data_IF_360574962221
#
_entry.id   IF_360574962221
#
_cell.length_a   1.000
_cell.length_b   1.000
_cell.length_c   1.000
_cell.angle_alpha   90.00
_cell.angle_beta   90.00
_cell.angle_gamma   90.00
#
_symmetry.space_group_name_H-M   'P 1'
#
loop_
_entity.id
_entity.type
_entity.pdbx_description
1 polymer ?
#
# COMPACT_ATOMS: atom_id res chain seq x y z
N UNK A 1 14.90 6.82 20.96
CA UNK A 1 13.83 6.74 20.33
C UNK A 1 13.92 7.42 18.31
N UNK A 2 13.49 7.14 17.41
CA UNK A 2 13.63 7.96 16.10
C UNK A 2 12.41 8.65 15.70
N UNK A 3 12.96 9.90 16.03
CA UNK A 3 12.06 11.16 15.36
C UNK A 3 12.74 11.66 13.77
N UNK A 4 11.89 12.57 13.35
CA UNK A 4 12.24 12.86 11.93
C UNK A 4 11.95 14.69 12.44
N UNK A 5 13.35 14.99 12.20
CA UNK A 5 12.91 17.07 12.58
C UNK A 5 13.07 17.59 11.19
N UNK A 6 12.16 18.09 10.92
CA UNK A 6 12.27 19.03 9.79
C UNK A 6 11.98 20.64 10.21
N UNK A 7 12.81 21.76 9.56
CA UNK A 7 12.71 22.67 9.05
C UNK A 7 12.01 23.20 7.92
N UNK A 8 10.96 23.78 8.10
CA UNK A 8 9.88 24.10 6.67
C UNK A 8 10.06 25.14 6.70
N UNK A 9 8.96 25.45 5.01
CA UNK A 9 9.36 26.92 5.19
C UNK A 9 10.10 27.11 4.28
N UNK A 10 10.65 26.33 3.17
CA UNK A 10 11.64 26.31 2.18
C UNK A 10 10.82 25.83 1.40
N UNK A 11 11.03 26.36 0.02
CA UNK A 11 10.51 25.92 -1.15
C UNK A 11 11.40 24.71 -1.78
N UNK A 12 10.48 23.88 -2.33
CA UNK A 12 11.21 22.33 -2.96
C UNK A 12 11.68 22.98 -4.66
N UNK A 13 12.47 21.87 -5.16
CA UNK A 13 12.40 21.77 -6.55
C UNK A 13 13.08 21.03 -6.97
N UNK A 14 13.07 20.10 -8.36
CA UNK A 14 14.22 19.03 -8.87
C UNK A 14 13.31 18.17 -9.13
N UNK A 15 13.47 16.75 -9.22
CA UNK A 15 13.24 15.67 -9.38
C UNK A 15 12.99 14.50 -8.33
N UNK A 16 12.33 13.78 -8.47
CA UNK A 16 12.27 12.40 -7.84
C UNK A 16 11.69 11.49 -8.33
N UNK A 17 12.50 10.33 -8.18
CA UNK A 17 11.66 8.82 -8.60
C UNK A 17 10.99 8.10 -7.76
N UNK A 18 9.70 7.78 -8.49
CA UNK A 18 8.87 7.23 -7.64
C UNK A 18 9.54 5.56 -7.45
N UNK A 19 9.64 4.85 -6.38
CA UNK A 19 10.12 3.49 -5.99
C UNK A 19 9.18 2.42 -6.65
N UNK A 20 9.45 1.34 -6.59
CA UNK A 20 8.03 0.24 -6.66
C UNK A 20 6.70 0.00 -5.63
N UNK A 21 5.73 -0.37 -6.03
CA UNK A 21 4.60 -0.57 -5.13
C UNK A 21 4.61 -0.95 -3.86
N UNK A 22 4.89 -0.51 -2.98
CA UNK A 22 4.57 -1.37 -1.50
C UNK A 22 3.45 -2.33 -1.71
N UNK A 23 2.19 -1.91 -1.60
CA UNK A 23 1.08 -2.55 -1.80
C UNK A 23 1.46 -3.93 -2.95
N UNK A 24 2.02 -4.13 -3.85
CA UNK A 24 2.47 -4.86 -4.56
C UNK A 24 2.98 -5.89 -3.80
N UNK A 25 4.62 -5.67 -3.82
CA UNK A 25 6.07 -5.99 -3.37
C UNK A 25 5.36 -7.09 -1.84
N UNK A 26 4.33 -6.52 -1.32
CA UNK A 26 3.31 -7.42 -0.05
C UNK A 26 2.89 -8.67 -0.45
N UNK A 27 2.32 -8.97 -1.33
CA UNK A 27 1.51 -9.32 -2.07
C UNK A 27 2.43 -10.59 -2.91
N UNK A 28 3.52 -9.89 -4.07
CA UNK A 28 4.52 -10.77 -4.63
C UNK A 28 5.05 -11.35 -4.00
N UNK A 29 6.19 -11.44 -3.12
CA UNK A 29 6.88 -12.02 -1.95
C UNK A 29 6.20 -13.45 -1.66
N UNK A 30 4.62 -13.14 -0.77
CA UNK A 30 4.26 -14.46 -0.59
C UNK A 30 4.21 -15.12 -1.59
N UNK A 31 3.42 -14.32 -3.03
CA UNK A 31 3.40 -15.56 -4.25
C UNK A 31 4.28 -16.02 -4.83
N UNK A 32 5.75 -16.32 -4.53
CA UNK A 32 6.85 -16.52 -5.20
C UNK A 32 6.82 -18.02 -4.18
N UNK A 33 6.27 -18.13 -3.64
CA UNK A 33 6.09 -19.31 -2.89
C UNK A 33 5.30 -20.26 -3.27
N UNK A 34 4.72 -19.92 -4.23
CA UNK A 34 3.56 -20.98 -5.79
C UNK A 34 5.01 -21.75 -6.69
N UNK A 35 5.72 -21.05 -6.71
CA UNK A 35 7.13 -21.03 -7.63
C UNK A 35 7.30 -22.56 -7.43
N UNK A 36 8.21 -23.33 -8.64
CA UNK A 36 8.88 -24.63 -8.05
C UNK A 36 10.42 -24.28 -8.84
N UNK A 37 10.38 -22.52 -8.89
CA UNK A 37 12.10 -22.62 -9.61
C UNK A 37 12.22 -21.28 -8.87
N UNK A 38 13.03 -20.59 -8.90
CA UNK A 38 13.86 -19.46 -9.05
C UNK A 38 13.13 -18.17 -9.26
N UNK A 39 12.34 -17.15 -8.32
CA UNK A 39 11.88 -16.04 -9.00
C UNK A 39 12.21 -14.84 -8.58
N UNK A 40 12.81 -13.65 -9.84
CA UNK A 40 13.19 -12.72 -9.38
C UNK A 40 12.47 -11.35 -9.65
N UNK A 41 12.17 -10.51 -8.09
CA UNK A 41 11.58 -9.13 -8.53
C UNK A 41 12.40 -8.29 -8.55
N UNK A 42 12.73 -7.15 -10.11
CA UNK A 42 13.09 -6.37 -9.66
C UNK A 42 12.42 -4.65 -9.37
N UNK A 43 12.81 -3.73 -8.93
CA UNK A 43 12.19 -2.32 -8.46
C UNK A 43 11.73 -3.04 -7.10
N UNK A 44 11.80 -3.44 -5.75
CA UNK A 44 11.44 -3.43 -4.66
C UNK A 44 11.87 -2.43 -4.11
N UNK A 45 11.24 -2.21 -3.27
CA UNK A 45 11.08 -0.74 -2.21
C UNK A 45 12.26 -1.06 -1.49
N UNK A 46 12.93 -0.50 -1.01
CA UNK A 46 13.83 -0.19 0.60
C UNK A 46 12.83 -0.13 1.65
N UNK A 47 11.94 -1.04 2.28
CA UNK A 47 11.14 -0.55 3.09
C UNK A 47 11.01 -1.56 4.34
N UNK A 48 10.40 -1.36 5.27
CA UNK A 48 10.78 -2.10 6.46
C UNK A 48 9.52 -3.52 6.30
N UNK A 49 8.60 -3.05 6.05
CA UNK A 49 7.86 -4.43 5.39
C UNK A 49 8.08 -5.43 4.40
N UNK A 50 9.05 -4.73 3.78
CA UNK A 50 9.87 -5.46 2.64
C UNK A 50 10.72 -6.69 3.61
N UNK A 51 11.56 -6.13 4.64
CA UNK A 51 12.62 -6.81 5.56
C UNK A 51 11.98 -7.62 6.46
N UNK A 52 10.47 -7.42 6.45
CA UNK A 52 9.95 -8.29 7.52
C UNK A 52 9.84 -9.53 6.85
N UNK A 53 9.17 -8.82 5.51
CA UNK A 53 8.82 -10.46 4.50
C UNK A 53 10.14 -11.11 4.34
N UNK A 54 10.83 -10.75 3.87
CA UNK A 54 12.50 -11.85 3.70
C UNK A 54 13.06 -12.03 5.00
N UNK A 55 12.65 -12.10 5.90
CA UNK A 55 13.36 -12.80 7.51
C UNK A 55 11.78 -14.09 7.66
N UNK A 56 10.82 -13.38 7.58
CA UNK A 56 9.39 -14.24 7.17
C UNK A 56 9.95 -15.95 6.66
N UNK A 57 10.10 -15.30 5.31
CA UNK A 57 10.24 -16.47 4.24
C UNK A 57 11.67 -17.03 4.29
N UNK A 58 12.62 -16.85 5.05
CA UNK A 58 13.67 -16.75 5.47
C UNK A 58 13.86 -18.17 6.35
N UNK A 59 12.91 -17.97 7.55
CA UNK A 59 12.71 -18.59 8.60
C UNK A 59 11.76 -19.84 8.10
N UNK A 60 11.04 -19.63 6.81
CA UNK A 60 10.24 -20.42 6.53
C UNK A 60 11.29 -21.62 5.49
N UNK A 61 12.37 -21.29 5.51
CA UNK A 61 13.41 -21.69 4.44
C UNK A 61 13.60 -21.76 2.60
N UNK A 62 12.84 -20.82 2.55
CA UNK A 62 13.40 -20.09 1.49
C UNK A 62 14.58 -19.08 1.50
N UNK A 63 15.45 -19.28 0.39
CA UNK A 63 16.82 -18.68 0.40
C UNK A 63 16.60 -17.29 -0.50
N UNK A 64 17.03 -16.59 0.21
CA UNK A 64 16.75 -14.85 -0.73
C UNK A 64 17.79 -14.32 -0.86
N UNK A 65 18.61 -13.46 -1.80
CA UNK A 65 19.44 -12.45 -2.02
C UNK A 65 18.84 -11.14 -3.11
N UNK A 66 19.16 -10.38 -1.96
CA UNK A 66 19.20 -8.90 -2.44
C UNK A 66 20.20 -7.97 -2.97
N UNK A 67 19.98 -7.78 -4.86
CA UNK A 67 21.04 -7.04 -4.90
C UNK A 67 20.23 -5.89 -5.53
N UNK A 68 20.84 -4.35 -4.79
CA UNK A 68 20.35 -3.58 -5.24
C UNK A 68 18.67 -3.19 -4.91
N UNK A 69 17.77 -3.10 -5.87
CA UNK A 69 16.52 -3.52 -6.24
C UNK A 69 15.80 -4.49 -6.30
N UNK A 70 16.70 -5.60 -6.40
CA UNK A 70 16.17 -6.78 -6.77
C UNK A 70 16.56 -7.84 -5.65
N UNK A 71 15.32 -8.72 -5.62
CA UNK A 71 15.01 -9.83 -4.89
C UNK A 71 15.36 -10.83 -6.07
N UNK A 72 16.45 -12.09 -5.54
CA UNK A 72 16.37 -13.37 -6.24
C UNK A 72 15.60 -14.69 -5.11
N UNK A 73 14.46 -14.99 -4.74
CA UNK A 73 13.85 -15.68 -3.81
C UNK A 73 13.94 -17.30 -4.72
N UNK A 74 14.76 -17.80 -4.24
CA UNK A 74 14.55 -19.61 -4.21
C UNK A 74 13.39 -20.30 -3.16
N UNK A 75 12.61 -20.26 -3.69
CA UNK A 75 11.07 -20.46 -2.32
C UNK A 75 11.20 -22.44 -2.14
N UNK A 76 11.87 -22.99 -3.37
CA UNK A 76 11.99 -24.14 -2.79
C UNK A 76 12.20 -25.57 -1.96
N UNK A 77 12.84 -24.34 -0.86
CA UNK A 77 13.45 -24.80 0.44
C UNK A 77 11.91 -24.25 1.68
N UNK A 78 11.29 -23.47 0.89
CA UNK A 78 10.01 -23.13 1.88
C UNK A 78 8.94 -24.32 2.65
N UNK A 79 9.38 -24.39 4.08
CA UNK A 79 8.35 -25.43 4.29
C UNK A 79 7.15 -25.04 5.29
N UNK A 80 6.11 -25.86 5.31
CA UNK A 80 4.21 -25.30 5.99
C UNK A 80 5.01 -25.91 7.84
N UNK A 81 5.03 -24.71 7.85
CA UNK A 81 5.37 -24.52 9.54
C UNK A 81 4.40 -23.40 9.99
N UNK A 82 4.03 -23.74 11.06
CA UNK A 82 3.28 -22.29 12.11
C UNK A 82 4.38 -21.08 12.10
N UNK A 83 3.92 -19.78 11.29
CA UNK A 83 4.62 -18.73 11.04
C UNK A 83 5.05 -18.38 12.54
N UNK A 84 6.39 -17.52 13.11
CA UNK A 84 6.97 -16.82 13.65
C UNK A 84 6.25 -16.07 14.29
N UNK A 85 5.72 -16.43 15.65
CA UNK A 85 4.70 -15.13 16.61
C UNK A 85 5.61 -14.32 16.86
N UNK A 86 4.68 -13.13 17.27
CA UNK A 86 5.48 -11.81 17.75
C UNK A 86 5.95 -10.84 16.25
N UNK A 87 6.80 -11.17 14.77
CA UNK A 87 7.06 -10.58 13.80
C UNK A 87 5.62 -10.79 12.49
N UNK A 88 4.55 -11.71 12.77
CA UNK A 88 3.40 -11.66 12.35
C UNK A 88 2.13 -10.85 12.73
N UNK A 89 2.20 -10.51 14.17
CA UNK A 89 1.49 -9.33 14.53
C UNK A 89 1.67 -7.95 14.00
N UNK A 90 3.24 -7.71 13.78
CA UNK A 90 3.74 -6.63 12.86
C UNK A 90 3.58 -6.18 11.89
N UNK A 91 3.17 -7.05 11.14
CA UNK A 91 2.97 -7.07 9.57
C UNK A 91 1.60 -7.33 9.01
N UNK A 92 0.91 -6.28 8.60
CA UNK A 92 -0.22 -6.49 8.32
C UNK A 92 -1.15 -7.58 7.09
N UNK A 93 0.89 -7.45 6.00
CA UNK A 93 0.14 -8.42 4.86
C UNK A 93 0.30 -9.51 5.12
N UNK A 94 1.12 -10.09 6.23
CA UNK A 94 1.04 -11.31 6.52
C UNK A 94 -0.01 -12.28 6.30
N UNK A 95 -1.35 -11.84 6.23
CA UNK A 95 -2.27 -12.63 5.60
C UNK A 95 -1.90 -13.34 4.19
N UNK A 96 -1.57 -13.01 3.30
CA UNK A 96 -1.34 -13.32 1.94
C UNK A 96 -0.76 -14.52 1.87
N UNK A 97 0.05 -14.48 2.88
CA UNK A 97 0.68 -16.43 3.10
C UNK A 97 -0.36 -17.54 3.08
N UNK A 98 -1.62 -16.81 3.60
CA UNK A 98 -2.65 -17.69 3.76
C UNK A 98 -2.95 -18.33 2.25
N UNK A 99 -3.39 -17.57 1.58
CA UNK A 99 -3.74 -18.31 0.29
C UNK A 99 -2.11 -18.75 -0.47
N UNK A 100 -1.15 -18.28 -0.48
CA UNK A 100 0.35 -18.86 -0.86
C UNK A 100 -0.05 -20.49 -0.47
N UNK A 101 0.31 -20.56 0.64
CA UNK A 101 0.46 -21.75 1.48
C UNK A 101 -0.50 -22.62 1.20
N UNK A 102 -1.93 -22.48 1.69
CA UNK A 102 -2.66 -23.47 0.85
C UNK A 102 -2.80 -23.56 -0.33
N UNK A 103 -2.20 -22.73 -1.29
CA UNK A 103 -2.31 -22.87 -2.75
C UNK A 103 -0.90 -24.35 -2.70
N UNK A 104 -0.08 -23.96 -2.09
CA UNK A 104 1.37 -24.84 -2.15
C UNK A 104 1.18 -26.15 -1.54
N UNK A 105 0.57 -26.02 -0.01
CA UNK A 105 0.48 -26.93 0.63
C UNK A 105 -0.88 -27.60 1.15
N UNK A 106 -2.10 -26.75 0.72
CA UNK A 106 -3.35 -27.41 1.32
C UNK A 106 -3.39 -27.31 2.74
N UNK A 107 -2.44 -26.65 3.26
CA UNK A 107 -2.72 -25.99 4.68
C UNK A 107 -1.87 -25.04 4.70
N UNK A 108 -2.50 -23.55 5.55
CA UNK A 108 -1.58 -22.55 6.22
C UNK A 108 -1.79 -22.70 7.66
N UNK A 109 -1.15 -22.04 8.61
CA UNK A 109 -1.31 -21.94 10.31
C UNK A 109 -0.64 -20.79 10.05
N UNK A 110 -0.88 -19.43 10.30
CA UNK A 110 -0.33 -18.17 10.49
C UNK A 110 -1.59 -17.50 11.51
N UNK A 111 -0.28 -16.54 12.03
CA UNK A 111 -1.00 -15.94 13.49
C UNK A 111 -1.68 -14.52 12.74
N UNK A 112 -3.15 -14.54 13.58
CA UNK A 112 -3.33 -13.54 13.37
C UNK A 112 -3.23 -11.81 13.56
N UNK A 113 -3.64 -11.30 12.03
CA UNK A 113 -2.73 -10.34 11.39
C UNK A 113 -2.94 -9.06 13.03
N UNK A 114 -2.08 -8.15 13.58
CA UNK A 114 -1.69 -7.36 14.12
C UNK A 114 -2.04 -5.94 13.43
N UNK A 115 -1.72 -4.66 13.72
CA UNK A 115 -2.00 -3.74 12.91
C UNK A 115 -2.33 -2.40 13.80
N UNK A 116 -2.17 -1.23 12.76
CA UNK A 116 -1.92 -0.13 13.43
C UNK A 116 -3.27 0.37 13.88
N UNK A 117 -3.58 1.36 14.95
CA UNK A 117 -5.12 1.94 15.34
C UNK A 117 -6.30 2.02 14.19
N UNK A 118 -6.24 1.68 12.76
CA UNK A 118 -6.91 1.51 12.17
C UNK A 118 -8.51 0.78 11.93
N UNK A 119 -8.64 0.27 12.85
CA UNK A 119 -9.73 -0.77 13.85
C UNK A 119 -9.76 -1.92 12.81
N UNK A 120 -10.12 -3.24 13.23
CA UNK A 120 -10.50 -4.47 13.18
C UNK A 120 -10.55 -4.59 11.49
N UNK A 121 -9.12 -5.51 10.76
CA UNK A 121 -10.09 -6.16 9.45
C UNK A 121 -10.02 -7.03 9.41
N UNK A 122 -11.72 -7.42 9.23
CA UNK A 122 -12.61 -8.71 8.93
C UNK A 122 -11.88 -9.43 8.17
N UNK A 123 -11.23 -10.70 7.91
CA UNK A 123 -10.51 -11.61 7.22
C UNK A 123 -12.23 -12.84 7.01
N UNK A 124 -13.28 -12.71 7.03
CA UNK A 124 -14.23 -13.56 6.65
C UNK A 124 -14.28 -13.68 5.15
N UNK A 125 -14.16 -12.47 4.11
CA UNK A 125 -14.15 -12.51 2.85
C UNK A 125 -13.23 -13.83 2.10
N UNK A 126 -11.92 -13.91 2.68
CA UNK A 126 -10.82 -14.35 3.13
C UNK A 126 -11.42 -15.80 3.44
N UNK A 127 -11.73 -16.06 4.42
CA UNK A 127 -12.50 -17.10 5.41
C UNK A 127 -13.64 -17.71 3.97
N UNK A 128 -14.32 -17.39 3.36
CA UNK A 128 -15.49 -17.63 2.74
C UNK A 128 -14.79 -18.13 1.79
N UNK A 129 -13.95 -17.26 0.95
CA UNK A 129 -12.92 -17.95 -0.23
C UNK A 129 -12.25 -19.13 0.23
N UNK A 130 -11.40 -19.26 0.80
CA UNK A 130 -10.60 -20.61 1.23
C UNK A 130 -11.91 -21.95 1.91
N UNK A 131 -12.82 -21.56 2.27
CA UNK A 131 -14.24 -22.33 2.68
C UNK A 131 -14.98 -23.37 1.28
N UNK A 132 -15.44 -22.35 0.60
CA UNK A 132 -15.93 -22.68 -0.56
C UNK A 132 -14.88 -22.92 -1.81
N UNK A 133 -13.36 -23.11 -1.89
CA UNK A 133 -12.93 -24.12 -2.14
C UNK A 133 -12.41 -25.64 -1.37
N UNK A 134 -12.82 -25.79 -0.37
CA UNK A 134 -13.18 -26.93 0.59
C UNK A 134 -11.64 -26.82 2.08
N UNK A 135 -11.22 -25.87 1.89
CA UNK A 135 -10.90 -25.65 3.48
C UNK A 135 -11.10 -25.60 4.55
N UNK A 136 -10.94 -26.12 5.59
CA UNK A 136 -11.43 -25.88 6.84
C UNK A 136 -10.97 -25.09 7.51
N UNK A 137 -11.37 -24.39 8.99
CA UNK A 137 -10.53 -23.23 9.41
C UNK A 137 -10.91 -23.93 11.21
N UNK A 138 -9.78 -23.49 11.73
CA UNK A 138 -10.06 -24.28 13.24
C UNK A 138 -8.71 -23.06 13.92
N UNK A 139 -8.91 -23.06 15.12
CA UNK A 139 -8.39 -22.08 16.04
C UNK A 139 -7.25 -22.82 16.41
N UNK A 140 -5.99 -22.26 16.72
CA UNK A 140 -4.75 -22.95 17.92
C UNK A 140 -4.35 -22.13 18.70
N UNK A 141 -4.92 -21.80 19.84
CA UNK A 141 -4.46 -20.49 19.96
C UNK A 141 -4.64 -18.78 19.33
N UNK A 142 -3.07 -17.94 19.32
CA UNK A 142 -3.56 -17.14 18.64
C UNK A 142 -3.52 -17.03 17.13
N UNK A 143 -3.30 -18.56 16.63
CA UNK A 143 -2.87 -19.04 15.25
C UNK A 143 -4.58 -19.50 14.80
N UNK A 144 -4.39 -19.10 13.47
CA UNK A 144 -5.78 -19.84 12.63
C UNK A 144 -4.87 -20.49 11.69
N UNK A 145 -5.58 -21.89 11.76
CA UNK A 145 -4.89 -22.93 11.39
C UNK A 145 -5.76 -23.40 9.78
N UNK A 146 -5.42 -23.63 8.72
CA UNK A 146 -6.58 -23.57 6.86
C UNK A 146 -6.16 -24.94 6.44
N UNK A 147 -6.58 -25.66 6.69
CA UNK A 147 -6.41 -27.30 6.03
C UNK A 147 -7.46 -27.61 5.00
N UNK A 148 -7.13 -28.42 4.43
CA UNK A 148 -7.78 -29.15 3.29
C UNK A 148 -8.06 -30.64 3.68
N UNK A 149 -7.47 -31.34 4.73
CA UNK A 149 -7.39 -32.77 5.30
C UNK A 149 -6.15 -33.41 4.10
N UNK A 150 -5.90 -32.99 3.47
CA UNK A 150 -4.94 -33.88 2.28
C UNK A 150 -5.70 -33.55 0.68
N UNK A 151 -6.58 -33.26 0.90
CA UNK A 151 -7.13 -33.06 -0.70
C UNK A 151 -6.63 -31.71 -1.38
N UNK A 152 -6.72 -31.43 -2.63
CA UNK A 152 -6.65 -30.29 -3.56
C UNK A 152 -7.77 -29.59 -3.15
N UNK A 153 -7.22 -28.29 -3.46
CA UNK A 153 -8.18 -27.13 -3.18
C UNK A 153 -8.77 -27.08 -4.78
N UNK A 154 -10.17 -27.10 -4.47
CA UNK A 154 -11.45 -26.73 -5.59
C UNK A 154 -11.61 -25.91 -5.63
N UNK A 155 -11.71 -25.53 -7.36
CA UNK A 155 -12.21 -24.26 -7.85
C UNK A 155 -13.39 -24.28 -7.59
N UNK A 156 -14.05 -22.89 -7.26
CA UNK A 156 -15.61 -22.45 -7.06
C UNK A 156 -15.88 -21.14 -7.76
N UNK A 157 -16.63 -20.64 -7.42
CA UNK A 157 -17.95 -19.44 -7.41
C UNK A 157 -17.50 -18.53 -6.44
N UNK A 158 -17.07 -17.70 -5.99
CA UNK A 158 -16.66 -16.97 -5.07
C UNK A 158 -17.75 -15.57 -5.47
N UNK A 159 -18.30 -15.00 -4.55
CA UNK A 159 -18.58 -13.49 -4.66
C UNK A 159 -18.53 -13.22 -4.06
N UNK A 160 -17.48 -11.90 -3.73
CA UNK A 160 -17.16 -11.00 -2.35
C UNK A 160 -18.55 -9.98 -2.68
N UNK A 161 -18.68 -10.18 -1.06
CA UNK A 161 -19.78 -8.91 -0.59
C UNK A 161 -19.81 -8.02 -0.42
N UNK A 162 -18.22 -7.68 -0.69
CA UNK A 162 -17.88 -6.03 -0.69
C UNK A 162 -16.65 -6.39 -1.01
N UNK A 163 -15.95 -5.40 -1.89
CA UNK A 163 -14.76 -4.88 -3.01
C UNK A 163 -13.48 -5.58 -1.78
N UNK A 164 -12.69 -6.05 -1.88
CA UNK A 164 -11.64 -6.37 -1.02
C UNK A 164 -10.11 -6.80 -1.72
N UNK A 165 -9.69 -5.99 -1.70
CA UNK A 165 -8.21 -5.75 -2.20
C UNK A 165 -7.20 -7.41 -1.79
N UNK A 166 -7.41 -7.43 -0.77
CA UNK A 166 -6.63 -8.41 0.09
C UNK A 166 -7.31 -9.59 0.07
N UNK A 167 -8.80 -10.07 0.38
CA UNK A 167 -9.39 -11.13 0.03
C UNK A 167 -8.99 -11.63 -2.09
N UNK A 168 -9.79 -10.98 -2.42
CA UNK A 168 -9.36 -11.13 -3.98
C UNK A 168 -8.06 -11.23 -4.45
N UNK A 169 -6.91 -10.71 -3.84
CA UNK A 169 -5.59 -11.25 -4.15
C UNK A 169 -5.37 -12.62 -3.34
N UNK A 170 -5.37 -13.04 -2.25
CA UNK A 170 -5.56 -13.91 -1.24
C UNK A 170 -6.19 -14.87 -1.66
N UNK A 171 -7.46 -15.21 -2.11
CA UNK A 171 -8.27 -15.97 -3.40
C UNK A 171 -7.43 -16.49 -4.58
N UNK A 172 -7.06 -15.18 -5.33
CA UNK A 172 -5.98 -15.64 -6.75
C UNK A 172 -5.01 -16.74 -5.97
N UNK A 173 -3.91 -16.31 -5.08
CA UNK A 173 -2.96 -17.24 -4.84
C UNK A 173 -3.40 -18.69 -4.27
N UNK A 174 -4.80 -18.38 -3.29
CA UNK A 174 -4.89 -19.88 -3.20
C UNK A 174 -5.98 -21.00 -4.50
N UNK A 175 -5.95 -20.42 -5.41
CA UNK A 175 -6.85 -20.96 -6.21
C UNK A 175 -5.56 -21.16 -7.61
N UNK A 176 -4.78 -20.90 -8.08
CA UNK A 176 -3.62 -20.50 -9.13
C UNK A 176 -3.05 -22.56 -9.14
N UNK A 177 -3.15 -23.14 -8.12
CA UNK A 177 -2.85 -24.52 -8.68
C UNK A 177 -4.08 -25.51 -7.56
N UNK A 178 -5.30 -24.71 -7.69
CA UNK A 178 -6.69 -25.17 -7.14
C UNK A 178 -7.03 -26.48 -8.50
N UNK A 179 -7.59 -27.47 -8.22
CA UNK A 179 -8.41 -28.41 -9.01
C UNK A 179 -9.84 -27.75 -9.71
N UNK A 180 -9.65 -27.68 -11.25
CA UNK A 180 -10.68 -26.87 -11.64
C UNK A 180 -10.68 -25.14 -11.56
N UNK A 181 -12.08 -24.75 -12.41
CA UNK A 181 -11.84 -23.43 -12.00
C UNK A 181 -11.73 -22.53 -11.40
N UNK A 182 -11.88 -21.54 -10.61
CA UNK A 182 -12.37 -20.47 -9.60
C UNK A 182 -12.55 -19.47 -10.46
N UNK A 183 -14.10 -18.76 -10.45
CA UNK A 183 -14.53 -17.79 -11.08
C UNK A 183 -14.59 -16.82 -9.53
N UNK A 184 -14.17 -15.49 -9.13
CA UNK A 184 -14.30 -14.00 -8.96
C UNK A 184 -15.02 -13.35 -9.16
N UNK A 185 -16.28 -13.39 -8.50
CA UNK A 185 -16.79 -12.24 -8.77
C UNK A 185 -17.13 -11.22 -7.58
N UNK A 186 -17.63 -9.92 -8.33
CA UNK A 186 -17.41 -8.68 -7.39
C UNK A 186 -15.87 -8.03 -6.65
N UNK A 187 -14.57 -8.89 -7.19
CA UNK A 187 -13.19 -8.87 -7.52
C UNK A 187 -12.49 -6.82 -7.13
N UNK A 188 -12.02 -6.82 -6.50
CA UNK A 188 -11.18 -5.44 -6.59
C UNK A 188 -10.02 -5.50 -8.01
N UNK A 189 -10.05 -4.13 -8.38
CA UNK A 189 -9.26 -3.96 -9.61
C UNK A 189 -8.38 -2.95 -9.27
N UNK A 190 -7.95 -3.23 -8.32
CA UNK A 190 -6.59 -2.16 -7.87
C UNK A 190 -4.83 -2.72 -9.21
N UNK A 191 -4.45 -1.79 -9.73
CA UNK A 191 -3.27 -1.76 -10.11
C UNK A 191 -2.31 -3.12 -9.82
N UNK A 192 -2.49 -3.45 -8.44
CA UNK A 192 -1.72 -4.19 -7.63
C UNK A 192 -1.79 -5.81 -7.76
N UNK A 193 -3.60 -5.46 -7.94
CA UNK A 193 -3.83 -7.07 -8.49
C UNK A 193 -3.56 -7.19 -9.76
N UNK A 194 -3.27 -6.59 -10.42
CA UNK A 194 -2.61 -6.86 -11.97
C UNK A 194 -1.71 -7.10 -12.26
N UNK A 195 -0.95 -6.38 -11.64
CA UNK A 195 0.51 -6.83 -11.27
C UNK A 195 0.99 -8.68 -10.46
N UNK A 196 0.05 -8.88 -9.35
CA UNK A 196 0.40 -10.13 -9.09
C UNK A 196 0.13 -11.51 -10.01
N UNK A 197 -1.27 -10.83 -10.79
CA UNK A 197 -2.13 -11.52 -11.90
C UNK A 197 -0.62 -11.80 -13.14
N UNK A 198 -0.13 -11.02 -13.10
CA UNK A 198 0.79 -10.66 -14.09
C UNK A 198 2.59 -11.75 -14.04
N UNK A 199 2.79 -11.20 -12.43
CA UNK A 199 3.77 -12.62 -12.01
C UNK A 199 3.68 -13.88 -11.88
N UNK A 200 1.85 -13.83 -11.48
CA UNK A 200 1.61 -15.45 -11.67
C UNK A 200 1.29 -15.64 -13.10
N UNK A 201 0.81 -15.05 -14.15
CA UNK A 201 0.87 -15.68 -15.33
C UNK A 201 2.25 -15.71 -16.14
N UNK A 202 2.98 -14.90 -16.00
CA UNK A 202 4.94 -14.80 -15.91
C UNK A 202 4.88 -16.56 -15.49
N UNK A 203 4.95 -16.98 -14.82
CA UNK A 203 4.96 -18.28 -13.79
C UNK A 203 4.57 -19.24 -14.44
N UNK A 204 3.80 -19.47 -16.02
CA UNK A 204 3.01 -20.34 -15.97
C UNK A 204 1.28 -20.38 -15.56
N UNK A 205 0.36 -19.24 -14.56
CA UNK A 205 -1.25 -19.12 -14.25
C UNK A 205 -1.80 -19.29 -15.12
N UNK A 206 -2.97 -19.39 -15.55
CA UNK A 206 -4.20 -19.44 -16.45
C UNK A 206 -4.92 -18.45 -15.68
N UNK A 207 -4.74 -17.07 -15.68
CA UNK A 207 -5.72 -15.85 -15.19
C UNK A 207 -6.27 -14.95 -15.94
N UNK A 208 -7.42 -15.15 -16.26
CA UNK A 208 -7.78 -13.35 -16.73
C UNK A 208 -8.88 -12.79 -16.06
N UNK A 209 -9.14 -11.59 -16.74
CA UNK A 209 -10.09 -10.40 -16.24
C UNK A 209 -9.65 -9.79 -14.82
N UNK A 210 -8.55 -9.70 -14.97
CA UNK A 210 -7.54 -8.89 -13.88
C UNK A 210 -8.17 -7.21 -14.13
N UNK A 211 -8.37 -6.66 -13.02
CA UNK A 211 -8.50 -4.75 -13.44
C UNK A 211 -10.24 -5.26 -14.08
N UNK A 212 -11.02 -6.06 -13.93
CA UNK A 212 -12.13 -6.55 -13.89
C UNK A 212 -13.13 -6.55 -12.57
N UNK A 213 -14.14 -6.50 -12.54
CA UNK A 213 -15.00 -7.20 -11.41
C UNK A 213 -15.01 -8.51 -11.33
N UNK A 214 -14.79 -9.33 -12.28
CA UNK A 214 -14.63 -10.55 -12.76
C UNK A 214 -13.38 -11.17 -12.69
N UNK A 215 -12.37 -11.99 -12.25
CA UNK A 215 -11.41 -12.44 -12.43
C UNK A 215 -11.45 -14.49 -12.57
N UNK A 216 -11.39 -14.88 -13.35
CA UNK A 216 -11.88 -16.20 -14.05
C UNK A 216 -9.94 -17.09 -13.56
N UNK A 217 -10.33 -17.97 -13.13
CA UNK A 217 -8.67 -18.83 -12.54
C UNK A 217 -8.67 -20.02 -13.47
N UNK A 218 -8.31 -20.47 -13.98
CA UNK A 218 -7.87 -22.11 -14.33
C UNK A 218 -6.83 -22.89 -13.57
N UNK A 219 -7.17 -23.46 -12.53
CA UNK A 219 -5.61 -24.33 -12.02
C UNK A 219 -4.79 -24.94 -12.48
N UNK A 220 -3.19 -24.75 -12.19
CA UNK A 220 -2.48 -25.26 -12.77
C UNK A 220 -1.63 -26.39 -11.99
N UNK A 221 -0.88 -27.16 -12.30
CA UNK A 221 -0.32 -28.31 -11.21
C UNK A 221 1.17 -27.55 -10.95
N UNK A 222 1.88 -26.98 -11.94
CA UNK A 222 2.85 -26.12 -11.98
C UNK A 222 2.70 -24.54 -11.97
N UNK A 223 4.10 -24.42 -11.24
CA UNK A 223 4.64 -22.70 -11.78
C UNK A 223 5.93 -22.78 -11.60
N UNK A 224 6.74 -22.19 -13.15
CA UNK A 224 7.99 -22.11 -13.03
C UNK A 224 8.59 -20.96 -12.22
N UNK A 225 9.86 -20.58 -12.22
CA UNK A 225 10.68 -19.56 -12.31
C UNK A 225 10.10 -18.18 -13.22
N UNK A 226 10.65 -17.19 -12.61
CA UNK A 226 10.05 -15.48 -13.77
C UNK A 226 10.89 -14.57 -13.41
N UNK A 227 11.18 -13.55 -14.14
CA UNK A 227 11.49 -12.46 -13.37
C UNK A 227 10.99 -10.83 -13.98
N UNK A 228 10.09 -10.39 -12.62
CA UNK A 228 9.05 -9.83 -12.86
C UNK A 228 9.72 -8.20 -12.14
N UNK A 229 9.09 -7.48 -12.87
CA UNK A 229 9.13 -5.60 -12.81
C UNK A 229 7.70 -5.34 -11.75
N UNK A 230 8.24 -4.47 -10.58
CA UNK A 230 7.11 -4.23 -9.94
C UNK A 230 6.61 -2.94 -10.17
N UNK A 231 5.46 -2.58 -10.35
CA UNK A 231 4.77 -1.57 -11.17
C UNK A 231 5.19 -0.68 -10.46
N UNK A 232 5.09 0.90 -10.63
CA UNK A 232 5.61 2.25 -9.49
C UNK A 232 4.33 2.08 -8.17
N UNK A 233 4.48 2.88 -7.32
CA UNK A 233 4.08 2.88 -6.30
C UNK A 233 2.93 4.11 -6.29
N UNK A 234 1.82 4.33 -7.17
CA UNK A 234 1.01 5.56 -7.02
C UNK A 234 0.61 5.88 -5.99
N UNK A 235 0.42 5.17 -4.83
CA UNK A 235 0.42 6.16 -3.73
C UNK A 235 1.74 7.05 -3.12
N UNK A 236 2.71 6.67 -3.64
CA UNK A 236 4.11 7.47 -3.20
C UNK A 236 3.98 8.56 -4.32
N UNK A 237 3.52 8.11 -5.47
CA UNK A 237 3.24 9.35 -6.60
C UNK A 237 2.11 10.40 -6.39
N UNK A 238 1.52 10.27 -5.59
CA UNK A 238 0.03 10.90 -5.51
C UNK A 238 0.46 11.95 -4.03
N UNK A 239 1.68 10.96 -3.25
CA UNK A 239 2.02 11.72 -1.96
C UNK A 239 3.22 13.02 -2.31
N UNK A 240 3.97 12.51 -3.37
CA UNK A 240 4.99 13.77 -3.82
C UNK A 240 4.28 14.55 -4.81
N UNK A 241 3.09 14.26 -5.65
CA UNK A 241 2.83 15.35 -6.39
C UNK A 241 1.80 16.18 -5.54
N UNK A 242 1.27 15.70 -4.35
CA UNK A 242 0.49 16.54 -3.12
C UNK A 242 1.33 17.50 -2.98
N UNK A 243 2.89 17.19 -2.45
CA UNK A 243 3.79 17.89 -2.11
C UNK A 243 4.34 18.76 -2.75
N UNK A 244 4.80 18.61 -3.95
CA UNK A 244 4.75 19.43 -5.34
C UNK A 244 4.23 20.79 -5.14
N UNK A 245 2.37 20.03 -5.45
CA UNK A 245 1.33 21.40 -5.67
C UNK A 245 1.78 22.25 -4.06
N UNK A 246 1.88 21.47 -3.07
CA UNK A 246 1.68 22.87 -1.48
C UNK A 246 2.95 23.48 -1.68
N UNK A 247 3.95 23.09 -2.07
CA UNK A 247 5.26 24.45 -1.67
C UNK A 247 6.26 23.96 -2.43
N UNK A 248 6.54 23.04 -4.33
CA UNK A 248 7.03 23.17 -5.11
C UNK A 248 7.21 24.68 -5.68
N UNK A 249 8.20 24.33 -6.11
CA UNK A 249 8.75 25.45 -7.64
C UNK A 249 9.12 25.31 -8.51
N UNK A 250 8.57 24.46 -9.04
CA UNK A 250 8.74 23.23 -10.09
C UNK A 250 9.39 21.48 -10.00
N UNK A 251 8.24 20.76 -9.88
CA UNK A 251 9.42 19.16 -9.58
C UNK A 251 8.76 18.48 -10.14
N UNK A 252 9.43 17.74 -11.00
CA UNK A 252 9.43 16.28 -11.81
C UNK A 252 9.48 15.36 -10.98
N UNK A 253 8.57 14.49 -11.38
CA UNK A 253 8.28 12.75 -10.45
C UNK A 253 7.67 12.01 -11.38
N UNK A 254 8.87 11.09 -11.62
CA UNK A 254 9.75 10.32 -12.83
C UNK A 254 9.20 9.01 -12.33
N UNK A 255 8.63 8.13 -13.16
CA UNK A 255 8.52 6.59 -12.75
C UNK A 255 7.22 6.74 -12.08
N UNK A 256 5.95 7.22 -12.91
CA UNK A 256 4.38 7.33 -12.59
C UNK A 256 3.66 6.78 -13.63
N UNK A 257 2.73 6.16 -13.46
CA UNK A 257 1.88 5.36 -14.20
C UNK A 257 0.52 6.64 -14.04
N UNK A 258 0.37 7.40 -15.19
CA UNK A 258 -0.85 8.57 -15.11
C UNK A 258 -2.15 7.25 -14.91
N UNK A 259 -2.40 5.91 -15.68
CA UNK A 259 -3.59 5.50 -15.48
C UNK A 259 -3.69 4.79 -14.05
N UNK A 260 -2.72 5.03 -13.12
CA UNK A 260 -2.73 4.50 -11.61
C UNK A 260 -3.59 5.75 -11.41
N UNK A 261 -3.41 7.39 -11.93
CA UNK A 261 -3.61 7.94 -11.00
C UNK A 261 -4.96 8.85 -11.43
N UNK A 262 -5.60 8.83 -12.45
CA UNK A 262 -6.60 9.56 -13.14
C UNK A 262 -7.73 10.16 -12.26
N UNK A 263 -8.26 9.34 -11.35
CA UNK A 263 -9.53 9.70 -10.33
C UNK A 263 -8.70 11.26 -9.21
N UNK A 264 -7.28 10.56 -8.92
CA UNK A 264 -6.40 11.77 -7.75
C UNK A 264 -6.01 12.44 -8.97
N UNK A 265 -5.80 12.96 -10.11
CA UNK A 265 -5.13 13.85 -10.75
C UNK A 265 -6.14 14.54 -11.61
N UNK A 266 -7.71 14.08 -11.28
CA UNK A 266 -9.20 14.76 -12.11
C UNK A 266 -9.53 15.76 -10.67
N UNK A 267 -8.83 15.25 -9.43
CA UNK A 267 -9.53 15.98 -8.06
C UNK A 267 -8.33 17.03 -7.98
N UNK A 268 -7.36 16.79 -8.01
CA UNK A 268 -5.99 17.99 -8.23
C UNK A 268 -6.15 18.83 -9.55
N UNK A 269 -6.44 18.22 -10.74
CA UNK A 269 -7.30 19.23 -11.61
C UNK A 269 -8.54 20.13 -11.13
N UNK A 270 -9.60 20.02 -10.49
CA UNK A 270 -10.80 20.48 -10.20
C UNK A 270 -10.23 21.69 -9.12
N UNK A 271 -9.18 21.38 -8.18
CA UNK A 271 -8.42 22.28 -7.42
C UNK A 271 -7.92 23.23 -8.02
N UNK A 272 -7.41 23.11 -9.16
CA UNK A 272 -7.19 23.97 -9.77
C UNK A 272 -4.90 23.71 -10.15
N UNK A 273 -5.22 22.89 -9.12
CA UNK A 273 -3.68 22.46 -9.95
C UNK A 273 -3.02 22.36 -10.95
N UNK A 274 -1.96 22.99 -11.44
CA UNK A 274 -1.27 22.69 -12.90
C UNK A 274 -0.15 22.06 -13.10
N UNK A 275 0.12 21.02 -14.63
CA UNK A 275 0.92 19.91 -14.20
C UNK A 275 0.74 19.74 -15.47
N UNK A 276 1.96 19.07 -16.50
CA UNK A 276 2.21 18.35 -17.11
C UNK A 276 2.54 16.91 -17.09
N UNK A 277 1.46 16.19 -17.45
CA UNK A 277 1.31 14.84 -17.72
C UNK A 277 2.36 14.38 -18.95
N UNK A 278 2.96 13.23 -19.06
CA UNK A 278 4.25 12.16 -19.52
C UNK A 278 3.76 11.08 -19.48
N UNK A 279 4.40 10.22 -20.52
CA UNK A 279 4.23 8.83 -20.60
C UNK A 279 4.81 8.55 -19.02
N UNK A 280 5.75 8.69 -18.79
CA UNK A 280 6.02 7.84 -17.00
C UNK A 280 6.50 9.01 -15.92
N UNK A 281 5.93 9.82 -16.38
CA UNK A 281 6.77 11.26 -15.75
C UNK A 281 5.17 12.42 -15.59
N UNK A 282 5.17 12.89 -14.02
CA UNK A 282 4.83 14.41 -14.20
C UNK A 282 5.35 15.66 -13.88
N UNK A 283 5.38 16.34 -14.44
CA UNK A 283 6.05 18.24 -13.68
C UNK A 283 4.36 18.49 -12.89
N UNK A 284 4.64 18.86 -11.91
CA UNK A 284 4.06 20.06 -11.27
C UNK A 284 4.72 21.14 -11.21
N UNK A 285 3.89 22.53 -11.76
CA UNK A 285 4.47 23.69 -11.97
C UNK A 285 4.07 24.30 -10.13
N UNK A 286 4.73 25.46 -9.80
CA UNK A 286 4.26 26.49 -8.87
C UNK A 286 3.12 27.07 -8.77
N UNK A 287 2.04 26.53 -7.37
CA UNK A 287 1.09 26.29 -7.49
C UNK A 287 0.31 27.94 -7.30
N UNK A 288 -0.52 28.78 -7.43
CA UNK A 288 -1.06 29.93 -7.28
C UNK A 288 -2.48 29.77 -7.16
N UNK A 289 -3.54 30.49 -6.28
CA UNK A 289 -5.00 30.65 -6.56
C UNK A 289 -5.69 28.99 -6.46
N UNK A 290 -5.00 28.10 -5.37
CA UNK A 290 -6.28 26.99 -5.68
C UNK A 290 -7.52 26.82 -4.77
N UNK A 291 -8.71 26.28 -5.37
CA UNK A 291 -9.79 26.07 -4.34
C UNK A 291 -10.04 25.00 -3.81
N UNK A 292 -11.01 24.77 -2.61
CA UNK A 292 -11.33 23.54 -1.87
C UNK A 292 -12.50 23.10 -2.96
N UNK A 293 -12.03 21.83 -2.85
CA UNK A 293 -13.06 20.64 -3.21
C UNK A 293 -13.40 19.53 -2.44
N UNK A 294 -14.19 18.90 -2.73
CA UNK A 294 -15.04 17.73 -1.95
C UNK A 294 -14.48 16.31 -2.80
N UNK A 295 -14.00 15.95 -1.57
CA UNK A 295 -13.23 14.09 -1.72
C UNK A 295 -13.82 13.19 -1.21
N UNK A 296 -14.68 12.60 -2.12
CA UNK A 296 -15.07 10.87 -1.47
C UNK A 296 -14.29 10.06 -2.17
N UNK A 297 -13.83 9.22 -1.56
CA UNK A 297 -12.93 7.75 -1.59
C UNK A 297 -13.71 6.91 -1.79
N UNK A 298 -13.33 6.31 -3.31
CA UNK A 298 -13.99 4.68 -3.12
C UNK A 298 -12.88 3.46 -3.64
N UNK A 299 -13.65 2.16 -3.87
CA UNK A 299 -12.49 1.34 -4.89
C UNK A 299 -12.14 1.58 -5.65
N UNK A 300 -11.13 1.07 -6.31
CA UNK A 300 -10.37 1.69 -7.39
C UNK A 300 -11.62 1.49 -8.73
N UNK A 301 -11.23 2.34 -9.99
CA UNK A 301 -10.46 3.18 -10.14
C UNK A 301 -10.88 4.60 -9.75
N UNK A 302 -12.23 5.05 -8.30
CA UNK A 302 -11.98 5.43 -7.46
C UNK A 302 -10.88 6.34 -6.84
N UNK A 303 -11.40 7.31 -5.97
CA UNK A 303 -10.22 8.31 -4.84
C UNK A 303 -9.23 6.99 -4.00
N UNK A 304 -8.27 6.71 -4.50
CA UNK A 304 -7.52 6.10 -3.34
C UNK A 304 -8.11 6.16 -1.77
N UNK A 305 -8.27 6.09 -1.40
CA UNK A 305 -7.97 6.03 0.81
C UNK A 305 -6.70 6.03 1.42
N UNK A 306 -5.96 6.13 0.59
CA UNK A 306 -4.71 5.31 0.76
C UNK A 306 -3.94 7.05 0.16
N UNK A 307 -4.83 7.72 -0.28
CA UNK A 307 -4.19 8.68 -0.70
C UNK A 307 -5.03 10.36 0.06
N UNK A 308 -6.16 9.86 0.44
CA UNK A 308 -7.06 10.86 1.67
C UNK A 308 -6.07 11.84 2.50
N UNK A 309 -5.29 10.95 3.25
CA UNK A 309 -4.31 11.57 4.39
C UNK A 309 -3.38 12.31 3.60
N UNK A 310 -2.20 11.94 3.13
CA UNK A 310 -1.14 12.58 2.02
C UNK A 310 -1.93 13.73 1.66
N UNK A 311 -3.19 14.18 1.14
CA UNK A 311 -3.56 15.03 -0.19
C UNK A 311 -4.08 16.18 1.15
N UNK A 312 -4.50 15.85 2.58
CA UNK A 312 -4.53 16.49 3.23
C UNK A 312 -4.24 18.07 3.70
N UNK A 313 -2.74 18.22 3.81
CA UNK A 313 -1.58 19.16 3.82
C UNK A 313 -1.98 20.17 2.58
N UNK A 314 -2.13 19.41 1.40
CA UNK A 314 -2.30 20.32 0.19
C UNK A 314 -3.91 21.25 0.30
N UNK A 315 -4.77 20.04 0.67
CA UNK A 315 -6.08 20.90 0.61
C UNK A 315 -6.10 22.28 1.88
N UNK A 316 -5.08 22.31 2.63
CA UNK A 316 -4.80 23.16 3.82
C UNK A 316 -5.09 24.71 3.13
N UNK A 317 -4.42 24.71 1.75
CA UNK A 317 -3.84 25.96 1.07
C UNK A 317 -4.47 26.28 0.15
N UNK A 318 -5.45 25.70 -0.15
CA UNK A 318 -6.71 26.31 -0.88
C UNK A 318 -7.55 27.17 -0.47
N UNK A 319 -8.08 27.98 -1.06
CA UNK A 319 -9.06 28.96 -0.55
C UNK A 319 -10.79 28.43 -0.55
N UNK A 320 -11.15 28.47 0.65
CA UNK A 320 -12.43 28.30 0.65
C UNK A 320 -13.00 26.77 1.59
N UNK A 321 -13.75 26.31 1.50
CA UNK A 321 -13.91 25.24 2.95
C UNK A 321 -14.40 23.93 1.90
N UNK A 322 -13.90 22.98 2.30
CA UNK A 322 -13.69 21.43 1.75
C UNK A 322 -14.42 20.42 2.79
N UNK A 323 -14.11 19.52 1.89
CA UNK A 323 -15.21 18.30 2.96
C UNK A 323 -14.12 17.12 2.43
N UNK A 324 -13.98 16.15 3.44
CA UNK A 324 -12.99 14.47 2.94
C UNK A 324 -14.03 13.62 3.90
N UNK A 325 -14.80 12.70 3.12
CA UNK A 325 -15.57 11.44 3.61
C UNK A 325 -14.80 9.87 2.87
N UNK A 326 -14.50 9.25 3.80
CA UNK A 326 -13.84 8.52 3.56
C UNK A 326 -14.78 7.08 3.73
N UNK A 327 -15.12 6.51 2.13
CA UNK A 327 -16.08 5.28 2.67
C UNK A 327 -15.24 3.80 2.89
N UNK A 328 -13.80 4.25 2.83
CA UNK A 328 -13.02 2.55 3.07
C UNK A 328 -13.18 2.58 4.57
N UNK A 329 -12.62 3.36 4.77
CA UNK A 329 -12.22 3.23 6.37
C UNK A 329 -12.36 4.57 6.92
N UNK A 330 -13.82 4.53 7.02
CA UNK A 330 -14.26 5.89 8.16
C UNK A 330 -13.67 6.70 9.21
N UNK A 331 -12.91 5.79 9.67
CA UNK A 331 -12.26 6.26 11.36
C UNK A 331 -11.09 6.77 10.81
N UNK A 332 -10.71 6.84 9.19
CA UNK A 332 -9.09 7.33 9.35
C UNK A 332 -9.35 8.75 9.30
N UNK A 333 -8.39 9.09 10.28
CA UNK A 333 -9.45 10.82 11.06
C UNK A 333 -8.52 10.80 11.59
N UNK A 334 -7.35 10.09 12.22
CA UNK A 334 -6.03 10.49 13.17
C UNK A 334 -5.48 11.86 13.28
N UNK A 335 -4.98 11.69 11.81
CA UNK A 335 -3.97 12.75 11.59
C UNK A 335 -4.62 14.29 12.12
N UNK A 336 -6.10 14.20 12.03
CA UNK A 336 -6.87 15.92 11.73
C UNK A 336 -6.14 16.16 13.12
N UNK A 337 -6.50 15.53 14.69
CA UNK A 337 -5.87 16.27 15.56
C UNK A 337 -4.47 16.87 15.29
N UNK A 338 -3.61 15.84 14.85
CA UNK A 338 -2.16 16.21 14.39
C UNK A 338 -2.05 17.64 13.54
N UNK A 339 -2.29 17.95 12.91
CA UNK A 339 -3.07 19.23 11.57
C UNK A 339 -3.12 19.91 12.34
N UNK A 340 -4.29 20.27 13.47
CA UNK A 340 -4.89 21.10 14.26
C UNK A 340 -3.47 21.73 14.75
N UNK A 341 -2.56 20.73 15.78
CA UNK A 341 -1.79 20.85 16.23
C UNK A 341 -0.64 22.33 15.96
N UNK A 342 -0.67 21.93 14.72
CA UNK A 342 0.29 23.10 13.97
C UNK A 342 -0.42 24.11 13.48
N UNK A 343 -1.50 24.68 13.68
CA UNK A 343 -2.67 25.49 13.39
C UNK A 343 -3.54 25.23 12.40
N UNK A 344 -3.77 24.14 11.82
CA UNK A 344 -5.33 23.72 10.73
C UNK A 344 -6.01 24.07 11.16
N UNK A 345 -7.09 24.71 10.31
CA UNK A 345 -8.37 24.91 10.53
C UNK A 345 -8.84 23.63 10.03
N UNK A 346 -9.20 22.45 10.56
CA UNK A 346 -9.30 21.28 10.43
C UNK A 346 -9.73 20.65 11.22
N UNK A 347 -11.58 19.88 11.17
CA UNK A 347 -11.98 19.43 12.69
C UNK A 347 -12.59 18.25 11.75
N UNK A 348 -13.29 16.81 12.46
CA UNK A 348 -14.19 15.90 12.17
C UNK A 348 -15.47 16.30 12.89
N UNK A 349 -16.33 15.86 11.92
CA UNK A 349 -17.93 15.71 12.08
C UNK A 349 -18.54 14.67 11.56
N UNK A 350 -19.03 13.81 12.39
CA UNK A 350 -19.77 12.31 11.90
C UNK A 350 -18.58 11.56 10.91
N UNK A 351 -17.53 11.68 11.45
CA UNK A 351 -16.05 11.10 10.67
C UNK A 351 -16.20 11.34 9.52
N UNK A 352 -16.81 12.62 8.99
CA UNK A 352 -15.90 13.08 8.14
C UNK A 352 -15.01 14.36 8.34
N UNK A 353 -14.35 14.65 7.51
CA UNK A 353 -12.95 15.84 7.82
C UNK A 353 -13.52 16.63 7.36
N UNK A 354 -13.70 18.05 7.72
CA UNK A 354 -14.14 19.28 6.76
C UNK A 354 -12.79 19.87 7.60
N UNK A 355 -12.23 20.52 6.49
CA UNK A 355 -11.33 21.74 6.27
C UNK A 355 -11.72 23.35 5.81
N UNK A 356 -10.67 24.43 6.21
CA UNK A 356 -10.55 25.31 5.76
C UNK A 356 -9.61 25.82 5.43
N UNK A 357 -8.92 27.00 4.46
CA UNK A 357 -8.18 27.42 4.03
C UNK A 357 -8.26 29.11 3.39
N UNK A 358 -7.31 29.64 3.11
CA UNK A 358 -5.83 28.78 3.10
C UNK A 358 -5.32 28.92 4.32
N UNK A 359 -4.46 27.90 4.87
CA UNK A 359 -4.01 27.97 6.28
C UNK A 359 -1.98 28.40 6.05
N UNK A 360 -2.12 28.97 7.38
CA UNK A 360 -0.25 28.96 7.65
C UNK A 360 0.15 28.08 8.61
N UNK A 361 0.53 26.93 8.49
CA UNK A 361 1.23 26.15 9.92
C UNK A 361 2.40 26.30 10.04
N UNK A 362 2.40 26.01 11.58
CA UNK A 362 3.48 26.08 12.24
C UNK A 362 4.29 25.32 12.58
N UNK A 363 5.29 24.97 13.01
CA UNK A 363 6.14 23.98 12.98
C UNK A 363 5.48 23.23 14.66
N UNK A 364 5.65 22.04 15.12
CA UNK A 364 4.96 21.72 16.52
C UNK A 364 5.37 20.65 16.43
N UNK A 365 5.60 19.68 17.70
CA UNK A 365 5.68 18.17 17.61
C UNK A 365 4.31 17.23 17.75
N UNK A 366 4.32 16.58 16.94
CA UNK A 366 3.23 15.85 16.49
C UNK A 366 3.48 14.13 16.57
N UNK A 367 2.60 13.67 16.24
CA UNK A 367 3.04 11.88 16.38
C UNK A 367 2.56 11.31 15.09
N UNK A 368 3.31 10.41 14.23
CA UNK A 368 2.85 9.59 13.14
C UNK A 368 1.93 8.49 14.08
N UNK A 369 0.29 8.59 13.62
CA UNK A 369 -0.45 7.45 14.12
C UNK A 369 -0.57 6.15 13.38
N UNK A 370 -0.24 6.33 12.17
CA UNK A 370 -0.10 5.16 10.74
C UNK A 370 0.56 6.07 9.74
N UNK A 371 1.11 4.73 8.72
CA UNK A 371 1.62 5.33 7.60
C UNK A 371 1.53 6.55 6.91
N UNK A 372 0.36 6.42 6.34
CA UNK A 372 -0.27 7.58 5.46
C UNK A 372 -0.53 8.87 6.72
N UNK A 373 -0.95 8.53 7.39
CA UNK A 373 -0.69 9.88 8.21
C UNK A 373 0.48 10.36 8.38
N UNK A 374 1.24 9.77 8.73
CA UNK A 374 2.86 10.19 9.05
C UNK A 374 3.33 11.09 7.72
N UNK A 375 3.02 10.16 6.52
CA UNK A 375 3.44 10.86 5.30
C UNK A 375 2.73 12.14 5.36
N UNK A 376 1.46 12.73 5.53
CA UNK A 376 0.58 13.80 5.95
C UNK A 376 1.37 14.78 6.49
N UNK A 377 2.18 14.43 7.34
CA UNK A 377 2.76 15.15 8.88
C UNK A 377 3.98 15.48 8.32
N UNK A 378 4.73 14.69 7.25
CA UNK A 378 6.13 15.42 6.75
C UNK A 378 5.72 16.30 5.88
N UNK A 379 4.21 15.83 5.17
CA UNK A 379 4.10 17.24 3.68
C UNK A 379 3.55 18.59 4.97
N UNK A 380 3.02 18.49 5.82
CA UNK A 380 2.56 19.49 6.42
C UNK A 380 3.89 20.71 7.48
N UNK A 381 5.02 19.36 7.77
CA UNK A 381 6.11 19.82 8.50
C UNK A 381 7.27 20.90 7.57
N UNK A 382 6.91 20.11 6.46
CA UNK A 382 7.93 20.85 4.74
C UNK A 382 7.35 21.91 4.85
N UNK A 383 5.66 21.96 4.91
CA UNK A 383 4.91 23.83 4.18
C UNK A 383 5.04 24.76 6.02
N UNK A 384 5.12 23.94 7.14
CA UNK A 384 5.65 24.80 8.23
C UNK A 384 6.25 26.28 8.43
N UNK A 385 6.05 26.83 9.08
CA UNK A 385 6.96 27.89 9.93
C UNK A 385 7.74 27.29 10.98
N UNK A 386 9.26 27.37 10.66
CA UNK A 386 9.88 27.27 12.49
C UNK A 386 9.72 24.98 11.84
N UNK A 387 10.12 24.56 13.40
CA UNK A 387 10.74 23.15 13.20
C UNK A 387 9.84 22.35 13.48
N UNK A 388 9.70 21.03 13.05
CA UNK A 388 8.54 20.15 13.22
C UNK A 388 9.58 19.15 13.60
N UNK A 389 8.68 18.35 14.49
CA UNK A 389 9.67 16.65 15.09
C UNK A 389 8.26 15.71 14.90
N UNK A 390 8.11 14.59 14.58
CA UNK A 390 7.64 14.17 13.90
C UNK A 390 8.30 12.57 14.90
N UNK A 391 7.42 12.04 15.66
CA UNK A 391 7.60 10.65 16.57
C UNK A 391 7.09 9.41 15.55
N UNK A 392 7.22 8.28 16.36
CA UNK A 392 6.51 7.04 15.47
C UNK A 392 7.09 6.93 14.11
N UNK A 393 7.78 7.40 13.82
CA UNK A 393 8.53 7.10 12.31
C UNK A 393 8.62 6.18 11.71
N UNK A 394 8.89 4.96 12.34
CA UNK A 394 8.69 3.43 12.03
C UNK A 394 7.92 3.20 11.60
N UNK A 395 6.28 3.96 11.52
CA UNK A 395 5.09 4.13 10.53
C UNK A 395 5.32 4.29 9.31
N UNK A 396 5.94 5.55 9.33
CA UNK A 396 6.39 5.92 7.40
C UNK A 396 7.24 4.78 7.37
N UNK A 397 8.60 4.95 7.91
CA UNK A 397 9.48 3.55 7.17
C UNK A 397 9.29 2.48 6.97
N UNK A 398 7.40 2.39 6.88
CA UNK A 398 7.09 0.48 6.27
C UNK A 398 6.89 1.10 4.78
N UNK A 399 6.77 2.09 4.30
CA UNK A 399 5.95 2.23 3.30
C UNK A 399 6.87 3.40 2.10
N UNK A 400 7.21 4.06 2.45
CA UNK A 400 8.23 5.10 1.96
C UNK A 400 9.90 4.91 1.60
N UNK A 401 10.51 4.25 0.66
CA UNK A 401 11.51 3.96 0.86
C UNK A 401 12.07 5.28 0.37
N UNK A 402 13.32 5.43 1.22
CA UNK A 402 14.32 6.18 1.61
C UNK A 402 13.99 7.87 1.30
N UNK A 403 13.15 7.80 1.84
CA UNK A 403 12.00 9.40 2.37
C UNK A 403 12.57 10.62 2.31
N UNK A 404 13.80 10.72 3.87
CA UNK A 404 14.89 11.22 3.95
C UNK A 404 15.71 12.01 2.74
N UNK A 405 16.05 11.34 1.96
CA UNK A 405 17.46 11.00 0.70
C UNK A 405 16.42 11.94 -0.02
N UNK A 406 15.28 11.47 -0.81
CA UNK A 406 14.62 11.89 -1.24
C UNK A 406 13.98 13.19 -1.25
N UNK A 407 13.44 13.68 -0.07
CA UNK A 407 13.19 14.80 0.37
C UNK A 407 14.18 16.13 0.25
N UNK A 408 15.94 15.67 0.61
CA UNK A 408 17.07 16.28 0.54
C UNK A 408 17.34 16.70 -0.62
N UNK A 409 16.96 15.81 -1.58
CA UNK A 409 17.61 16.13 -2.74
C UNK A 409 16.80 16.74 -3.29
N UNK A 410 15.43 17.00 -3.10
CA UNK A 410 14.31 18.19 -3.24
C UNK A 410 14.54 19.63 -2.68
N UNK A 411 15.89 19.66 -1.96
CA UNK A 411 16.04 20.80 -1.19
C UNK A 411 15.46 21.05 0.36
N UNK A 412 15.10 20.05 0.50
CA UNK A 412 14.52 19.84 1.88
C UNK A 412 15.37 19.71 3.31
N UNK A 413 15.08 20.34 4.16
CA UNK A 413 15.89 20.43 5.98
C UNK A 413 15.20 19.26 6.30
N UNK A 414 15.44 17.80 6.42
CA UNK A 414 14.81 16.74 7.26
C UNK A 414 15.97 15.71 7.32
N UNK A 415 15.76 15.88 8.47
CA UNK A 415 16.34 15.11 9.37
C UNK A 415 15.70 13.19 10.29
N UNK A 416 16.49 12.29 9.94
CA UNK A 416 16.10 11.45 11.02
C UNK A 416 17.11 11.22 11.98
N UNK A 417 17.03 11.50 13.59
CA UNK A 417 17.87 11.67 14.46
C UNK A 417 17.29 10.29 15.14
N UNK A 418 18.18 9.65 16.21
CA UNK A 418 17.98 8.76 17.22
C UNK A 418 18.76 9.40 18.12
N UNK A 419 17.88 9.11 19.02
CA UNK A 419 17.87 9.71 20.94
C UNK A 419 17.53 7.79 21.47
#
# INVERSE_FOLDING_TARGET
MKKIVINGGRPLKGEVTISGAKNSVVALIPATILADDIVTLDGVPDISDVASLIEIMTIMGAKIERKEDSLIIDPRGVKDMPMPFGKINSLRASYYFYGSLLGRYGQATVGLPGGCDLGPRPIDLHLKAFEAMGAAMTMDGSSMKLATDGKPLQGANIYMDTVSVGATINTILAAVKAKGRTVIENAAREPEIIDVVTLLNNMGAHIRGAGTDIIIIDGVPHLHGTRHQVIPDRIEAGTYIALAAAIGEGIQINNVLYEHLESYIAKLEEMGVRMTVSEDSIFVEKQTGLKAIQIKTSPYPGFATDLQQPITPLLLTATGRGRIVDTIYEKRVNHVPELAKMGATISTLNDHIIYEGPNQLTGSSVKATDLRAGAALVIAGLMASGTTEITNVEYILRGYSDIIHKLTQLGADIQLIEE
#
